data_IF_441978821767
#
_entry.id   IF_441978821767
#
_cell.length_a   1.000
_cell.length_b   1.000
_cell.length_c   1.000
_cell.angle_alpha   90.00
_cell.angle_beta   90.00
_cell.angle_gamma   90.00
#
_symmetry.space_group_name_H-M   'P 1'
#
loop_
_entity.id
_entity.type
_entity.pdbx_description
1 polymer ?
#
# COMPACT_ATOMS: atom_id res chain seq x y z
N UNK A 1 -26.51 -3.89 -4.40
CA UNK A 1 -25.31 -4.69 -5.40
C UNK A 1 -25.22 -3.28 -6.56
N UNK A 2 -23.61 -3.22 -6.43
CA UNK A 2 -22.90 -1.93 -7.05
C UNK A 2 -23.37 -2.76 -8.61
N UNK A 3 -23.12 -1.23 -9.31
CA UNK A 3 -23.33 -1.43 -11.22
C UNK A 3 -21.59 -2.16 -11.00
N UNK A 4 -21.85 -3.07 -12.49
CA UNK A 4 -20.22 -3.59 -12.91
C UNK A 4 -19.54 -2.46 -12.91
N UNK A 5 -18.25 -2.63 -12.93
CA UNK A 5 -17.09 -1.64 -12.94
C UNK A 5 -17.04 -0.72 -11.85
N UNK A 6 -17.87 -0.56 -10.77
CA UNK A 6 -18.11 0.49 -9.85
C UNK A 6 -17.03 -0.02 -8.75
N UNK A 7 -16.19 0.68 -7.99
CA UNK A 7 -15.29 0.28 -7.12
C UNK A 7 -16.34 0.18 -5.98
N UNK A 8 -16.09 -1.37 -4.78
CA UNK A 8 -16.93 -0.76 -3.85
C UNK A 8 -16.29 -2.18 -2.91
N UNK A 9 -16.56 -2.19 -1.64
CA UNK A 9 -16.02 -3.55 -0.49
C UNK A 9 -16.62 -4.89 -0.84
N UNK A 10 -15.49 -5.47 -1.03
CA UNK A 10 -15.97 -6.71 -1.37
C UNK A 10 -16.54 -7.75 -0.18
N UNK A 11 -17.96 -8.22 -0.53
CA UNK A 11 -18.64 -8.84 0.30
C UNK A 11 -18.83 -10.59 -0.29
N UNK A 12 -18.67 -11.49 0.74
CA UNK A 12 -18.78 -13.05 0.01
C UNK A 12 -19.53 -13.61 0.90
N UNK A 13 -20.19 -14.55 0.05
CA UNK A 13 -21.27 -15.95 0.89
C UNK A 13 -20.60 -17.18 0.30
N UNK A 14 -19.96 -17.81 1.15
CA UNK A 14 -19.63 -19.56 0.76
C UNK A 14 -21.31 -20.21 0.67
N UNK A 15 -20.71 -20.81 -0.25
CA UNK A 15 -22.68 -21.89 -1.37
C UNK A 15 -22.26 -23.16 -0.65
N UNK A 16 -21.24 -23.83 -0.92
CA UNK A 16 -20.82 -25.32 -0.64
C UNK A 16 -20.00 -25.53 0.49
N UNK A 17 -20.21 -24.90 1.43
CA UNK A 17 -19.14 -24.88 2.82
C UNK A 17 -20.66 -25.14 3.98
N UNK A 18 -19.78 -26.41 4.41
CA UNK A 18 -20.60 -26.81 4.93
C UNK A 18 -20.49 -26.52 6.77
N UNK A 19 -19.25 -26.92 6.90
CA UNK A 19 -18.55 -25.97 8.52
C UNK A 19 -18.23 -24.57 8.24
N UNK A 20 -18.55 -23.86 9.22
CA UNK A 20 -18.07 -22.40 9.13
C UNK A 20 -18.73 -21.88 8.29
N UNK A 21 -20.36 -22.09 7.94
CA UNK A 21 -20.70 -21.24 7.01
C UNK A 21 -20.36 -19.24 6.93
N UNK A 22 -20.29 -18.97 5.91
CA UNK A 22 -19.39 -17.72 5.70
C UNK A 22 -20.77 -17.34 4.94
N UNK A 23 -21.79 -15.87 5.66
CA UNK A 23 -22.69 -15.36 4.91
C UNK A 23 -22.22 -13.90 5.13
N UNK A 24 -22.34 -13.20 4.02
CA UNK A 24 -22.46 -11.85 3.75
C UNK A 24 -21.24 -11.05 4.63
N UNK A 25 -19.91 -12.27 4.17
CA UNK A 25 -18.70 -11.72 5.17
C UNK A 25 -17.80 -10.58 4.34
N UNK A 26 -17.37 -9.51 5.18
CA UNK A 26 -17.34 -8.19 4.44
C UNK A 26 -15.58 -8.14 4.90
N UNK A 27 -15.05 -8.36 4.09
CA UNK A 27 -13.33 -8.27 3.82
C UNK A 27 -12.60 -7.32 4.13
N UNK A 28 -13.45 -5.98 3.76
CA UNK A 28 -12.46 -4.66 4.05
C UNK A 28 -11.82 -4.15 2.66
N UNK A 29 -11.89 -5.51 2.00
CA UNK A 29 -11.44 -5.30 0.60
C UNK A 29 -11.69 -4.65 -0.44
N UNK A 30 -11.23 -3.79 -0.87
CA UNK A 30 -11.57 -2.93 -2.24
C UNK A 30 -11.13 -3.27 -3.48
N UNK A 31 -12.38 -3.62 -4.04
CA UNK A 31 -12.32 -4.13 -5.54
C UNK A 31 -13.29 -3.89 -6.76
N UNK A 32 -13.11 -4.33 -7.84
CA UNK A 32 -14.49 -4.18 -8.96
C UNK A 32 -14.93 -5.37 -9.17
N UNK A 33 -16.44 -5.14 -9.49
CA UNK A 33 -17.21 -6.52 -10.44
C UNK A 33 -16.95 -6.08 -11.67
N UNK A 34 -16.29 -7.12 -12.70
CA UNK A 34 -16.24 -6.94 -13.94
C UNK A 34 -17.38 -7.90 -14.79
N UNK A 35 -17.93 -7.32 -15.72
CA UNK A 35 -18.89 -8.22 -16.55
C UNK A 35 -18.33 -9.38 -17.12
N UNK A 36 -19.10 -10.48 -16.69
CA UNK A 36 -19.08 -12.05 -17.52
C UNK A 36 -18.57 -11.64 -19.13
N UNK A 37 -17.29 -12.76 -19.23
CA UNK A 37 -16.74 -12.59 -20.48
C UNK A 37 -17.26 -14.09 -21.01
N UNK A 38 -16.67 -15.26 -20.75
CA UNK A 38 -16.65 -16.61 -21.83
C UNK A 38 -17.37 -17.46 -20.61
N UNK A 39 -17.66 -16.93 -19.47
CA UNK A 39 -18.80 -17.73 -18.58
C UNK A 39 -19.49 -17.06 -17.62
N UNK A 40 -20.57 -17.55 -17.00
CA UNK A 40 -21.51 -16.49 -16.79
C UNK A 40 -21.51 -16.27 -15.54
N UNK A 41 -20.44 -16.15 -15.08
CA UNK A 41 -19.80 -15.41 -13.18
C UNK A 41 -19.53 -14.35 -13.60
N UNK A 42 -19.82 -13.47 -12.95
CA UNK A 42 -18.77 -11.67 -12.62
C UNK A 42 -17.27 -12.02 -12.46
N UNK A 43 -16.36 -10.98 -13.31
CA UNK A 43 -14.79 -11.18 -12.40
C UNK A 43 -15.03 -10.39 -11.61
N UNK A 44 -14.08 -10.50 -10.40
CA UNK A 44 -13.61 -9.64 -9.44
C UNK A 44 -11.74 -9.27 -10.36
N UNK A 45 -11.85 -8.04 -10.42
CA UNK A 45 -10.92 -7.06 -10.27
C UNK A 45 -9.65 -7.43 -9.41
N UNK A 46 -8.39 -6.58 -9.17
CA UNK A 46 -7.25 -6.01 -8.90
C UNK A 46 -7.80 -6.13 -7.33
N UNK A 47 -7.46 -6.27 -6.27
CA UNK A 47 -8.05 -5.67 -4.74
C UNK A 47 -6.94 -3.94 -5.19
N UNK A 48 -7.50 -3.10 -4.84
CA UNK A 48 -6.50 -2.05 -4.78
C UNK A 48 -6.72 -1.44 -3.34
N UNK A 49 -6.76 -2.09 -2.77
CA UNK A 49 -6.45 -2.05 -1.08
C UNK A 49 -7.74 -1.59 -0.33
N UNK A 50 -7.66 -1.98 1.23
CA UNK A 50 -8.28 -2.11 2.44
C UNK A 50 -8.72 -0.96 2.82
N UNK A 51 -10.63 -0.86 3.52
CA UNK A 51 -11.05 0.17 3.35
C UNK A 51 -10.94 1.11 4.46
N UNK A 52 -10.02 -0.25 5.92
CA UNK A 52 -9.46 -0.23 7.19
C UNK A 52 -8.30 0.55 7.07
N UNK A 53 -7.24 0.41 6.31
CA UNK A 53 -6.31 0.87 5.92
C UNK A 53 -5.48 2.15 4.76
N UNK A 54 -6.76 2.35 4.84
CA UNK A 54 -6.91 3.92 3.54
C UNK A 54 -6.85 5.15 4.96
N UNK A 55 -5.86 6.34 4.86
CA UNK A 55 -5.45 6.95 5.05
C UNK A 55 -5.72 8.69 4.22
N UNK A 56 -6.70 9.31 5.32
CA UNK A 56 -6.45 11.15 4.71
C UNK A 56 -5.55 11.54 4.82
N UNK A 57 -4.16 11.82 3.75
CA UNK A 57 -3.47 12.84 4.52
C UNK A 57 -3.83 14.07 3.10
N UNK A 58 -4.22 15.18 3.70
CA UNK A 58 -3.83 16.14 3.27
C UNK A 58 -5.13 16.48 2.14
N UNK A 59 -6.12 15.63 2.79
CA UNK A 59 -7.35 15.45 1.44
C UNK A 59 -7.25 14.25 0.64
N UNK A 60 -6.19 13.68 0.57
CA UNK A 60 -5.87 12.71 -0.27
C UNK A 60 -6.09 11.15 0.07
N UNK A 61 -7.21 10.38 -0.20
CA UNK A 61 -6.82 8.94 0.13
C UNK A 61 -5.99 7.92 -0.47
N UNK A 62 -5.05 7.97 0.94
CA UNK A 62 -3.89 6.92 0.08
C UNK A 62 -3.79 6.17 0.97
N UNK A 63 -3.91 4.44 0.00
CA UNK A 63 -3.72 3.00 0.82
C UNK A 63 -2.06 2.80 0.74
N UNK A 64 -1.78 2.02 1.68
CA UNK A 64 0.18 1.63 1.95
C UNK A 64 0.04 0.35 0.60
N UNK A 65 -0.76 0.34 0.16
CA UNK A 65 -0.21 -0.76 -0.95
C UNK A 65 -0.02 0.01 -2.21
N UNK A 66 -0.48 1.63 -2.52
CA UNK A 66 -0.18 2.13 -3.34
C UNK A 66 1.26 2.75 -3.86
N UNK A 67 1.84 2.61 -2.28
CA UNK A 67 3.22 2.98 -1.97
C UNK A 67 4.10 1.95 -2.03
N UNK A 68 3.95 0.19 -1.69
CA UNK A 68 4.57 -0.87 -1.91
C UNK A 68 4.46 -1.14 -3.52
N UNK A 69 3.43 -0.98 -4.30
CA UNK A 69 3.41 -1.07 -6.32
C UNK A 69 4.86 -0.11 -6.30
N UNK A 70 4.95 1.14 -5.74
CA UNK A 70 5.97 1.89 -5.88
C UNK A 70 7.62 1.80 -5.31
N UNK A 71 7.57 1.12 -4.36
CA UNK A 71 8.83 0.92 -3.97
C UNK A 71 9.37 -0.61 -4.45
N UNK A 72 8.43 -1.46 -5.34
CA UNK A 72 8.31 -2.63 -5.86
C UNK A 72 8.63 -2.52 -7.44
N UNK A 73 8.30 -1.52 -7.91
CA UNK A 73 8.76 -1.11 -9.38
C UNK A 73 9.97 -0.73 -9.45
N UNK A 74 10.84 -0.33 -7.96
CA UNK A 74 12.41 -0.43 -8.68
C UNK A 74 13.29 -1.61 -7.74
N UNK A 75 13.89 -1.76 -9.02
CA UNK A 75 14.63 -3.04 -8.77
C UNK A 75 15.90 -2.71 -7.79
N UNK A 76 15.92 -1.67 -7.42
CA UNK A 76 17.07 -1.33 -6.34
C UNK A 76 17.04 -1.84 -5.10
N UNK A 77 15.59 -1.81 -4.88
CA UNK A 77 14.52 -1.83 -2.92
C UNK A 77 14.16 -3.07 -3.05
N UNK A 78 14.22 -3.88 -2.14
CA UNK A 78 13.22 -4.56 -1.20
C UNK A 78 11.98 -4.06 -1.56
N UNK A 79 11.07 -5.03 -1.17
CA UNK A 79 9.54 -4.59 -1.25
C UNK A 79 9.26 -4.50 0.50
N UNK A 80 10.29 -4.24 1.20
CA UNK A 80 10.14 -3.60 2.72
C UNK A 80 9.94 -2.00 2.43
N UNK A 81 9.15 -1.38 3.12
CA UNK A 81 9.06 -0.18 3.73
C UNK A 81 8.39 0.09 4.53
N UNK A 82 8.59 1.54 5.08
CA UNK A 82 7.68 2.04 6.12
C UNK A 82 7.17 3.20 6.12
N UNK A 83 5.86 3.61 6.21
CA UNK A 83 5.10 5.48 6.46
C UNK A 83 5.24 5.41 7.29
N UNK A 84 6.05 6.60 7.69
CA UNK A 84 5.73 7.69 9.06
C UNK A 84 4.77 9.25 8.49
N UNK A 85 3.70 8.91 9.57
CA UNK A 85 2.74 9.67 9.88
C UNK A 85 2.79 10.69 10.85
N UNK A 86 2.89 11.79 10.51
CA UNK A 86 3.15 12.86 11.62
C UNK A 86 2.59 14.57 11.31
N UNK A 87 2.30 15.36 12.20
CA UNK A 87 1.61 16.14 11.91
C UNK A 87 2.61 17.57 12.74
N UNK A 88 2.93 18.58 11.45
CA UNK A 88 3.28 19.71 11.79
C UNK A 88 3.06 20.60 11.67
N UNK A 89 2.28 21.97 12.93
CA UNK A 89 1.48 22.55 12.60
C UNK A 89 0.09 22.50 12.06
N UNK A 90 -0.28 22.85 11.21
CA UNK A 90 -1.58 22.09 10.24
C UNK A 90 -1.37 21.62 9.04
N UNK A 91 -0.14 20.97 8.90
CA UNK A 91 -0.16 20.50 7.76
C UNK A 91 0.06 18.91 7.96
N UNK A 92 -0.06 17.28 7.50
CA UNK A 92 0.83 16.35 7.63
C UNK A 92 1.62 15.98 6.48
N UNK A 93 2.55 15.77 7.42
CA UNK A 93 4.16 15.17 6.86
C UNK A 93 4.03 13.68 6.39
N UNK A 94 4.78 13.40 5.46
CA UNK A 94 5.29 12.28 5.08
C UNK A 94 6.41 11.63 4.80
N UNK A 95 7.34 10.51 5.08
CA UNK A 95 8.56 10.06 5.43
C UNK A 95 8.12 8.59 5.18
N UNK A 96 8.53 8.31 3.74
CA UNK A 96 8.81 7.02 3.66
C UNK A 96 10.29 6.42 3.45
N UNK A 97 10.77 5.01 4.47
CA UNK A 97 11.68 4.84 4.22
C UNK A 97 11.62 3.29 3.76
N UNK A 98 12.61 3.28 2.57
CA UNK A 98 12.45 2.39 1.68
C UNK A 98 13.99 1.15 2.24
N UNK A 99 14.27 -0.30 1.76
CA UNK A 99 15.46 -0.63 2.30
C UNK A 99 15.81 -0.86 0.84
N UNK A 100 17.36 -1.21 0.32
CA UNK A 100 18.19 -1.56 -0.12
C UNK A 100 17.93 -3.19 -0.27
N UNK A 101 18.23 -3.63 -1.55
CA UNK A 101 18.38 -5.28 -2.21
C UNK A 101 19.90 -5.31 -1.54
N UNK A 102 19.93 -6.61 -0.83
CA UNK A 102 21.53 -7.05 -0.19
C UNK A 102 22.58 -6.56 -1.43
N UNK A 103 22.16 -7.00 -2.28
CA UNK A 103 23.18 -6.90 -3.18
C UNK A 103 23.80 -5.22 -3.92
N UNK A 104 23.07 -4.50 -3.55
CA UNK A 104 23.18 -2.82 -3.28
C UNK A 104 23.24 -2.36 -1.76
N UNK A 105 24.08 -3.21 -0.90
CA UNK A 105 24.76 -2.54 0.36
C UNK A 105 26.27 -1.70 0.28
N UNK A 106 26.07 -0.86 0.89
CA UNK A 106 26.92 0.30 0.98
C UNK A 106 27.04 0.93 0.01
N UNK A 107 25.92 1.48 -1.03
CA UNK A 107 25.63 2.16 -2.08
C UNK A 107 25.60 3.80 -1.45
N UNK A 108 26.69 4.21 -2.14
CA UNK A 108 27.14 6.02 -2.12
C UNK A 108 25.96 6.99 -1.68
N UNK A 109 25.69 7.89 -0.94
CA UNK A 109 24.67 9.01 -1.12
C UNK A 109 24.20 9.63 -2.44
N UNK A 110 24.91 9.56 -3.08
CA UNK A 110 24.45 10.20 -4.06
C UNK A 110 23.40 9.12 -5.40
N UNK A 111 23.81 7.96 -5.16
CA UNK A 111 22.79 6.87 -5.79
C UNK A 111 21.42 6.88 -5.05
N UNK A 112 21.81 6.84 -3.50
CA UNK A 112 20.30 6.91 -2.81
C UNK A 112 19.61 8.01 -3.00
N UNK A 113 19.93 9.13 -3.23
CA UNK A 113 19.32 10.27 -3.36
C UNK A 113 18.73 10.23 -4.76
N UNK A 114 19.22 9.71 -5.50
CA UNK A 114 18.80 9.12 -7.21
C UNK A 114 17.84 8.37 -6.76
N UNK A 115 17.89 7.16 -6.16
CA UNK A 115 16.37 6.65 -5.90
C UNK A 115 15.19 7.01 -5.11
N UNK A 116 15.28 8.05 -3.81
CA UNK A 116 14.76 8.42 -3.13
C UNK A 116 14.17 9.42 -4.14
N UNK A 117 14.57 10.09 -4.84
CA UNK A 117 14.08 11.43 -5.86
C UNK A 117 13.45 10.41 -6.41
N UNK A 118 13.89 9.23 -7.51
CA UNK A 118 12.47 8.53 -8.09
C UNK A 118 11.37 8.17 -7.20
N UNK A 119 11.59 7.67 -6.20
CA UNK A 119 10.33 6.93 -5.28
C UNK A 119 9.48 8.34 -5.03
N UNK A 120 9.69 9.66 -4.56
CA UNK A 120 9.12 10.93 -4.42
C UNK A 120 8.42 11.28 -5.61
N UNK A 121 8.80 10.78 -6.39
CA UNK A 121 8.57 11.68 -8.12
C UNK A 121 7.07 10.45 -8.51
N UNK A 122 7.39 9.17 -8.38
CA UNK A 122 6.33 8.44 -8.42
C UNK A 122 5.40 8.33 -7.36
N UNK A 123 5.37 8.68 -5.99
CA UNK A 123 4.09 8.97 -5.30
C UNK A 123 3.66 10.20 -5.48
N UNK A 124 4.59 11.14 -6.03
CA UNK A 124 3.57 12.18 -6.10
C UNK A 124 2.97 12.31 -7.82
N UNK A 125 3.06 11.90 -8.64
CA UNK A 125 2.74 11.37 -9.49
C UNK A 125 1.53 10.86 -9.78
N UNK A 126 1.71 9.41 -8.70
CA UNK A 126 0.34 8.33 -8.79
C UNK A 126 -0.51 8.20 -7.76
N UNK A 127 -0.09 9.04 -6.79
CA UNK A 127 -1.12 9.37 -5.68
C UNK A 127 -1.59 10.72 -5.48
N UNK A 128 -0.31 11.16 -5.64
CA UNK A 128 -1.03 13.15 -5.43
C UNK A 128 -0.25 13.46 -4.30
N UNK A 129 0.29 13.03 -3.51
CA UNK A 129 0.94 13.53 -2.57
C UNK A 129 2.41 13.73 -2.35
N UNK A 130 3.16 14.86 -1.56
CA UNK A 130 4.59 14.97 -1.27
C UNK A 130 5.06 14.18 -0.47
N UNK A 131 5.91 13.50 -0.71
CA UNK A 131 6.79 12.82 0.76
C UNK A 131 8.43 12.96 0.94
N UNK A 132 8.92 12.98 2.26
CA UNK A 132 9.73 12.66 1.69
C UNK A 132 10.67 10.89 2.01
N UNK A 133 11.69 11.09 1.23
CA UNK A 133 11.71 9.74 0.93
C UNK A 133 13.64 8.96 1.65
N UNK A 134 13.51 7.83 2.45
CA UNK A 134 15.12 7.57 3.15
C UNK A 134 14.74 6.41 2.40
N UNK A 135 16.54 5.80 2.14
CA UNK A 135 16.65 4.56 1.76
C UNK A 135 17.86 4.40 2.83
N UNK A 136 18.00 3.24 2.97
CA UNK A 136 18.44 2.43 3.96
C UNK A 136 19.30 1.36 3.50
N UNK A 137 20.58 1.04 3.82
CA UNK A 137 20.89 -0.41 3.69
C UNK A 137 20.46 -1.80 4.18
N UNK A 138 20.71 -3.01 3.39
CA UNK A 138 19.77 -4.17 3.43
C UNK A 138 19.66 -4.36 5.43
N UNK A 139 18.58 -5.20 5.99
CA UNK A 139 18.48 -5.43 7.33
C UNK A 139 18.52 -4.12 8.34
N UNK A 140 18.25 -3.21 7.67
CA UNK A 140 17.71 -2.17 8.98
C UNK A 140 16.60 -1.61 8.87
N UNK A 141 15.66 -2.14 8.50
CA UNK A 141 14.06 -2.02 8.69
C UNK A 141 13.69 -3.03 9.33
N UNK A 142 13.12 -2.91 10.41
CA UNK A 142 12.85 -4.04 11.79
C UNK A 142 11.65 -5.21 11.08
N UNK A 143 12.38 -6.21 11.69
CA UNK A 143 11.10 -7.62 10.80
C UNK A 143 10.74 -7.54 11.77
N UNK A 144 9.07 -7.96 11.55
CA UNK A 144 8.55 -8.90 13.10
C UNK A 144 8.35 -9.55 12.38
N UNK A 145 8.50 -10.23 13.94
CA UNK A 145 8.70 -11.70 14.29
C UNK A 145 7.27 -12.89 13.74
N UNK A 146 6.42 -12.05 13.49
CA UNK A 146 5.16 -12.77 13.20
C UNK A 146 4.79 -12.58 11.98
N UNK A 147 5.75 -11.92 10.78
CA UNK A 147 5.08 -12.09 9.22
C UNK A 147 4.59 -10.95 9.14
N UNK A 148 3.89 -10.38 9.57
CA UNK A 148 3.24 -8.89 9.28
C UNK A 148 3.79 -7.78 9.45
N UNK A 149 4.99 -7.10 8.94
CA UNK A 149 5.35 -5.66 8.75
C UNK A 149 5.00 -4.43 9.07
N UNK A 150 4.58 -4.31 10.04
CA UNK A 150 4.28 -2.82 10.42
C UNK A 150 4.47 -1.45 9.74
N UNK A 151 3.71 -1.30 8.30
CA UNK A 151 3.96 -0.44 7.14
C UNK A 151 3.62 0.67 7.69
N UNK A 152 2.74 1.21 8.51
CA UNK A 152 2.67 2.46 9.01
C UNK A 152 2.60 2.95 10.31
N UNK A 153 3.20 3.84 10.19
CA UNK A 153 3.79 4.47 11.87
C UNK A 153 2.81 5.95 12.11
N UNK A 154 1.31 5.80 12.24
CA UNK A 154 0.51 7.09 12.22
C UNK A 154 1.16 7.82 13.70
N UNK A 155 1.41 9.03 14.00
CA UNK A 155 2.73 9.75 15.15
C UNK A 155 1.30 11.04 14.89
N UNK A 156 0.20 11.37 14.52
CA UNK A 156 -0.71 12.33 14.39
C UNK A 156 -1.57 12.32 15.73
N UNK A 157 -1.59 13.67 16.35
CA UNK A 157 -2.60 13.72 17.57
C UNK A 157 -3.89 13.29 16.98
N UNK A 158 -4.52 12.66 18.22
CA UNK A 158 -5.82 12.26 17.36
C UNK A 158 -6.92 13.08 18.60
#
# INVERSE_FOLDING_TARGET
MLPDGSEGELVFTSLSKEAMPIVRYRTRDLTRLLAPTSRSFRRMGKIVGRSDDMMIIRGVNVFPTQIEEIVLANASLTGLYQMHISRDGLLDTVEVHCELQPQRRGLGDAERGEIAQWVQQRIKTLVGISTAVRVFDPDTIERTQTGKARRVYDKRPR
#
